data_IF_765000833774
#
_entry.id   IF_765000833774
#
_cell.length_a   1.000
_cell.length_b   1.000
_cell.length_c   1.000
_cell.angle_alpha   90.00
_cell.angle_beta   90.00
_cell.angle_gamma   90.00
#
_symmetry.space_group_name_H-M   'P 1'
#
loop_
_entity.id
_entity.type
_entity.pdbx_description
1 polymer ?
#
# COMPACT_ATOMS: atom_id res chain seq x y z
N UNK A 1 -40.44 -24.84 -7.65
CA UNK A 1 -40.98 -23.86 -6.13
C UNK A 1 -40.39 -22.53 -6.13
N UNK A 2 -40.74 -21.89 -6.43
CA UNK A 2 -40.06 -19.98 -6.52
C UNK A 2 -39.55 -19.85 -6.39
N UNK A 3 -38.73 -18.93 -7.34
CA UNK A 3 -37.91 -18.05 -7.95
C UNK A 3 -38.32 -16.66 -7.35
N UNK A 4 -37.50 -16.02 -6.53
CA UNK A 4 -38.07 -14.70 -6.49
C UNK A 4 -36.96 -13.97 -6.76
N UNK A 5 -37.21 -13.26 -8.03
CA UNK A 5 -36.53 -11.95 -8.79
C UNK A 5 -37.64 -10.48 -8.68
N UNK A 6 -36.80 -9.33 -8.80
CA UNK A 6 -38.05 -7.96 -8.84
C UNK A 6 -38.00 -7.49 -7.40
N UNK A 7 -37.70 -6.08 -7.15
CA UNK A 7 -37.78 -5.03 -8.19
C UNK A 7 -37.18 -3.87 -7.53
N UNK A 8 -36.23 -2.55 -7.39
CA UNK A 8 -35.84 -1.58 -6.61
C UNK A 8 -36.06 -0.62 -7.70
N UNK A 9 -37.15 -0.44 -7.85
CA UNK A 9 -37.42 1.45 -8.81
C UNK A 9 -38.69 2.01 -8.46
N UNK A 10 -38.96 3.05 -7.70
CA UNK A 10 -39.85 3.59 -7.91
C UNK A 10 -41.50 3.44 -7.27
N UNK A 11 -41.11 4.28 -6.26
CA UNK A 11 -42.63 4.40 -5.55
C UNK A 11 -42.20 5.83 -4.62
N UNK A 12 -42.19 7.08 -5.45
CA UNK A 12 -42.57 8.15 -4.95
C UNK A 12 -44.17 8.44 -4.56
N UNK A 13 -44.24 8.88 -3.56
CA UNK A 13 -45.78 9.37 -3.17
C UNK A 13 -46.63 9.14 -2.11
N UNK A 14 -46.18 9.91 -1.51
CA UNK A 14 -47.78 10.07 -0.06
C UNK A 14 -47.59 9.12 1.02
N UNK A 15 -46.84 9.86 2.50
CA UNK A 15 -47.36 9.87 3.32
C UNK A 15 -47.20 11.75 3.98
N UNK A 16 -48.52 11.90 4.39
CA UNK A 16 -48.51 13.20 4.92
C UNK A 16 -48.45 13.55 6.09
N UNK A 17 -47.95 14.41 6.65
CA UNK A 17 -48.46 15.57 7.87
C UNK A 17 -47.77 14.50 9.10
N UNK A 18 -46.78 13.66 9.14
CA UNK A 18 -45.78 13.73 10.63
C UNK A 18 -44.94 14.92 10.45
N UNK A 19 -44.99 15.70 11.49
CA UNK A 19 -43.85 16.27 11.84
C UNK A 19 -42.31 16.68 11.11
N UNK A 20 -42.49 17.68 10.16
CA UNK A 20 -40.72 18.69 10.30
C UNK A 20 -40.86 18.62 11.47
N UNK A 21 -39.86 17.96 12.48
CA UNK A 21 -38.77 18.45 13.08
C UNK A 21 -38.25 19.06 12.16
N UNK A 22 -38.06 20.39 13.03
CA UNK A 22 -36.73 21.47 12.52
C UNK A 22 -35.55 20.95 12.59
N UNK A 23 -34.74 20.64 11.31
CA UNK A 23 -33.55 19.90 11.73
C UNK A 23 -32.89 20.20 12.47
N UNK A 24 -32.56 19.52 13.43
CA UNK A 24 -31.68 19.79 14.55
C UNK A 24 -30.32 20.06 13.67
N UNK A 25 -30.24 21.66 13.86
CA UNK A 25 -29.32 22.36 13.01
C UNK A 25 -27.62 21.80 13.74
N UNK A 26 -26.75 21.56 13.30
CA UNK A 26 -25.48 21.57 14.11
C UNK A 26 -24.78 21.83 14.86
N UNK A 27 -25.26 21.12 16.31
CA UNK A 27 -25.15 22.03 17.57
C UNK A 27 -23.47 21.91 18.00
N UNK A 28 -23.05 23.22 17.94
CA UNK A 28 -21.59 22.98 18.25
C UNK A 28 -21.82 22.68 19.94
N UNK A 29 -20.12 21.86 20.66
CA UNK A 29 -20.08 22.01 22.20
C UNK A 29 -20.16 23.02 22.59
N UNK A 30 -20.83 24.20 23.19
CA UNK A 30 -20.46 25.76 23.41
C UNK A 30 -19.99 25.65 25.07
N UNK A 31 -20.09 24.13 25.51
CA UNK A 31 -19.48 24.17 27.43
C UNK A 31 -18.70 23.24 27.46
N UNK A 32 -17.91 23.68 28.75
CA UNK A 32 -16.65 22.63 28.90
C UNK A 32 -17.33 21.47 29.33
N UNK A 33 -17.63 20.04 28.34
CA UNK A 33 -17.63 18.93 28.13
C UNK A 33 -16.41 18.31 28.22
N UNK A 34 -16.29 17.08 29.57
CA UNK A 34 -14.83 16.40 29.61
C UNK A 34 -14.88 15.80 27.87
N UNK A 35 -15.83 15.14 27.32
CA UNK A 35 -15.34 14.76 26.15
C UNK A 35 -14.37 15.43 25.14
N UNK A 36 -14.87 17.17 25.33
CA UNK A 36 -14.29 18.03 23.97
C UNK A 36 -12.35 17.86 24.87
N UNK A 37 -12.15 17.92 26.47
CA UNK A 37 -10.69 17.76 26.75
C UNK A 37 -9.98 16.25 26.49
N UNK A 38 -10.70 15.36 26.38
CA UNK A 38 -10.52 13.90 25.52
C UNK A 38 -10.15 13.94 24.50
N UNK A 39 -10.74 14.48 23.41
CA UNK A 39 -10.55 14.81 22.22
C UNK A 39 -9.77 15.80 21.70
N UNK A 40 -8.70 16.91 22.71
CA UNK A 40 -8.02 17.20 22.32
C UNK A 40 -6.94 16.72 22.84
N UNK A 41 -6.74 15.67 24.11
CA UNK A 41 -5.84 15.05 24.46
C UNK A 41 -5.09 13.74 23.85
N UNK A 42 -6.63 13.30 23.06
CA UNK A 42 -6.35 11.66 22.57
C UNK A 42 -6.00 12.25 21.19
N UNK A 43 -6.30 13.39 20.17
CA UNK A 43 -6.20 13.52 18.73
C UNK A 43 -5.23 14.79 18.84
N UNK A 44 -3.75 14.45 18.85
CA UNK A 44 -2.77 15.18 19.13
C UNK A 44 -1.89 14.51 18.40
N UNK A 45 -1.09 15.14 17.00
CA UNK A 45 -0.07 14.47 16.37
C UNK A 45 -0.51 13.59 15.06
N UNK A 46 0.23 12.83 14.61
CA UNK A 46 -0.01 12.01 13.47
C UNK A 46 -0.29 10.72 13.68
N UNK A 47 -1.38 10.20 13.39
CA UNK A 47 -1.95 8.91 13.15
C UNK A 47 -2.35 8.21 11.65
N UNK A 48 -2.10 6.95 11.58
CA UNK A 48 -2.20 6.15 10.36
C UNK A 48 -3.65 5.82 10.13
N UNK A 49 -5.08 6.38 9.04
CA UNK A 49 -5.73 5.94 9.04
C UNK A 49 -5.54 5.54 7.65
N UNK A 50 -6.48 3.97 7.83
CA UNK A 50 -7.09 3.25 6.44
C UNK A 50 -8.18 4.24 5.72
N UNK A 51 -8.12 4.56 4.84
CA UNK A 51 -8.96 5.18 3.91
C UNK A 51 -9.31 4.61 2.44
N UNK A 52 -10.63 4.31 2.09
CA UNK A 52 -10.80 4.39 0.73
C UNK A 52 -11.52 6.07 0.25
N UNK A 53 -10.77 5.39 -1.04
CA UNK A 53 -11.08 6.89 -2.02
C UNK A 53 -11.80 6.17 -3.35
N UNK A 54 -12.87 7.08 -3.30
CA UNK A 54 -14.02 6.73 -4.77
C UNK A 54 -13.67 7.95 -5.56
N UNK A 55 -13.67 7.69 -6.37
CA UNK A 55 -13.73 8.59 -7.79
C UNK A 55 -15.07 8.14 -8.94
N UNK A 56 -15.81 9.39 -8.96
CA UNK A 56 -16.94 9.05 -9.89
C UNK A 56 -17.74 7.66 -9.52
N UNK A 57 -17.80 7.13 -8.21
CA UNK A 57 -18.56 6.66 -7.78
C UNK A 57 -17.24 5.32 -7.30
N UNK A 58 -16.50 5.17 -8.27
CA UNK A 58 -15.88 3.84 -8.49
C UNK A 58 -14.63 3.89 -7.10
N UNK A 59 -14.75 2.96 -6.11
CA UNK A 59 -13.29 2.92 -5.54
C UNK A 59 -11.85 2.95 -6.35
N UNK A 60 -10.94 3.21 -5.90
CA UNK A 60 -9.62 3.53 -6.49
C UNK A 60 -8.55 3.14 -5.18
N UNK A 61 -9.06 3.08 -4.05
CA UNK A 61 -7.75 2.45 -2.88
C UNK A 61 -8.45 0.47 -3.44
N UNK A 62 -9.41 -0.31 -3.94
CA UNK A 62 -9.64 -1.22 -3.95
C UNK A 62 -8.98 -2.60 -3.02
N UNK A 63 -8.54 -2.19 -2.08
CA UNK A 63 -7.92 -3.56 -1.30
C UNK A 63 -9.37 -2.90 0.19
N UNK A 64 -9.86 -3.84 0.69
CA UNK A 64 -9.95 -4.12 1.71
C UNK A 64 -9.75 -2.69 3.50
N UNK A 65 -8.38 -2.86 3.48
CA UNK A 65 -7.58 -2.16 4.73
C UNK A 65 -7.77 -0.70 3.78
N UNK A 66 -8.12 -0.34 2.82
CA UNK A 66 -8.07 1.45 2.55
C UNK A 66 -6.32 1.24 2.26
N UNK A 67 -6.42 2.82 1.36
CA UNK A 67 -5.44 3.39 1.61
C UNK A 67 -4.14 3.71 2.76
N UNK A 68 -3.29 3.27 3.39
CA UNK A 68 -2.71 3.48 4.95
C UNK A 68 -2.50 5.62 4.25
N UNK A 69 -3.27 6.65 5.09
CA UNK A 69 -2.81 7.71 5.07
C UNK A 69 -2.22 8.29 5.99
N UNK A 70 -1.75 9.37 6.45
CA UNK A 70 -0.98 10.09 7.40
C UNK A 70 -2.36 11.78 7.59
N UNK A 71 -2.45 10.79 9.08
CA UNK A 71 -3.55 12.26 9.10
C UNK A 71 -3.17 12.75 10.74
N UNK A 72 -2.69 14.36 10.18
CA UNK A 72 -2.14 15.38 11.42
C UNK A 72 -3.51 15.92 11.99
N UNK A 73 -3.54 16.13 13.49
CA UNK A 73 -4.39 16.06 14.39
C UNK A 73 -3.30 17.42 15.34
N UNK A 74 -4.15 18.58 15.13
CA UNK A 74 -3.82 19.45 15.96
C UNK A 74 -4.77 20.69 16.20
N UNK A 75 -5.17 20.55 17.40
CA UNK A 75 -5.83 21.59 18.27
C UNK A 75 -5.90 22.88 17.85
N UNK A 76 -6.46 23.89 17.48
CA UNK A 76 -6.06 25.50 17.46
C UNK A 76 -7.20 25.98 18.56
N UNK A 77 -6.30 26.60 19.77
CA UNK A 77 -6.68 27.20 21.15
C UNK A 77 -7.89 28.09 20.77
N UNK A 78 -6.84 29.12 19.96
CA UNK A 78 -7.62 30.47 19.94
C UNK A 78 -8.67 30.40 18.87
N UNK A 79 -9.02 29.36 17.97
CA UNK A 79 -9.98 29.20 17.32
C UNK A 79 -11.16 27.81 17.87
N UNK A 80 -10.48 27.71 19.11
CA UNK A 80 -11.17 26.68 19.62
C UNK A 80 -11.83 25.26 18.07
N UNK A 81 -11.33 25.20 17.49
CA UNK A 81 -11.15 23.86 16.03
C UNK A 81 -10.11 22.95 16.14
N UNK A 82 -10.23 21.73 15.64
CA UNK A 82 -9.90 20.75 15.73
C UNK A 82 -8.94 20.73 14.00
N UNK A 83 -7.61 20.94 13.88
CA UNK A 83 -7.05 21.02 12.30
C UNK A 83 -7.01 19.72 12.12
N UNK A 84 -7.37 18.85 10.66
CA UNK A 84 -6.88 18.31 10.49
C UNK A 84 -6.19 18.04 9.27
N UNK A 85 -5.22 17.58 9.30
CA UNK A 85 -4.85 17.82 7.69
C UNK A 85 -3.79 16.65 6.83
N UNK A 86 -4.46 15.96 5.90
CA UNK A 86 -3.33 14.94 4.71
C UNK A 86 -2.92 15.93 4.21
N UNK A 87 -0.96 15.50 4.64
CA UNK A 87 -0.03 16.23 3.83
C UNK A 87 -0.24 15.89 2.35
N UNK A 88 -0.41 14.65 1.79
CA UNK A 88 -0.04 14.34 0.70
C UNK A 88 -1.07 12.89 0.84
N UNK A 89 -2.48 12.84 -0.43
CA UNK A 89 -2.91 11.87 -1.05
C UNK A 89 -2.62 12.07 -2.30
N UNK A 90 -3.04 10.48 -3.10
CA UNK A 90 -2.43 10.33 -4.58
C UNK A 90 -3.44 8.79 -4.35
N UNK A 91 -4.59 8.63 -4.43
CA UNK A 91 -5.77 7.76 -4.40
C UNK A 91 -5.30 6.83 -5.99
N UNK A 92 -4.88 5.59 -6.25
CA UNK A 92 -5.06 5.20 -7.83
C UNK A 92 -4.51 5.15 -8.79
N UNK A 93 -4.65 6.24 -9.71
CA UNK A 93 -4.09 6.70 -11.18
C UNK A 93 -4.89 8.04 -10.88
N UNK A 94 -4.59 8.54 -10.02
CA UNK A 94 -5.04 10.37 -9.58
C UNK A 94 -3.78 10.87 -10.67
N UNK A 95 -3.63 12.08 -11.33
CA UNK A 95 -2.67 12.64 -12.03
C UNK A 95 -1.42 13.08 -11.27
N UNK A 96 -2.09 13.85 -10.09
CA UNK A 96 -1.38 14.69 -9.34
C UNK A 96 -1.90 14.40 -7.94
N UNK A 97 -0.68 14.46 -7.00
CA UNK A 97 -1.12 14.59 -5.27
C UNK A 97 -1.62 15.42 -4.73
N UNK A 98 -2.56 15.44 -3.97
CA UNK A 98 -3.15 16.69 -3.57
C UNK A 98 -2.83 16.57 -1.45
N UNK A 99 -3.02 17.74 -1.13
CA UNK A 99 -3.12 17.63 0.16
C UNK A 99 -4.61 18.45 0.79
N UNK A 100 -5.19 18.07 1.71
CA UNK A 100 -6.21 18.49 2.67
C UNK A 100 -5.78 19.46 3.87
N UNK A 101 -6.49 20.23 4.33
CA UNK A 101 -6.71 20.87 5.71
C UNK A 101 -7.94 21.26 6.02
N UNK A 102 -8.43 20.61 7.17
CA UNK A 102 -9.65 20.98 7.53
C UNK A 102 -9.80 21.64 9.39
N UNK A 103 -10.51 22.38 9.47
CA UNK A 103 -10.57 23.07 10.78
C UNK A 103 -11.81 22.77 11.17
N UNK A 104 -12.28 21.50 11.88
CA UNK A 104 -12.86 20.94 12.68
C UNK A 104 -13.86 21.77 13.63
N UNK A 105 -14.82 22.45 13.97
CA UNK A 105 -15.83 22.47 15.04
C UNK A 105 -16.08 21.16 15.75
N UNK A 106 -16.17 20.62 17.10
CA UNK A 106 -16.59 19.80 17.94
C UNK A 106 -17.90 20.31 18.32
N UNK A 107 -18.76 18.98 17.17
CA UNK A 107 -20.31 18.96 17.46
C UNK A 107 -21.01 18.23 18.44
N UNK A 108 -22.26 18.50 19.20
CA UNK A 108 -22.79 17.36 19.69
C UNK A 108 -23.47 16.74 17.92
N UNK A 109 -23.80 15.08 18.48
CA UNK A 109 -24.76 14.68 17.38
C UNK A 109 -26.56 14.73 17.18
N UNK A 110 -26.72 14.78 16.32
CA UNK A 110 -27.93 14.88 15.87
C UNK A 110 -29.03 13.54 16.27
N UNK A 111 -29.98 13.91 16.33
CA UNK A 111 -31.25 12.64 16.38
C UNK A 111 -31.09 11.71 15.26
N UNK A 112 -30.52 11.65 14.52
CA UNK A 112 -30.69 10.33 13.68
C UNK A 112 -29.18 9.56 13.70
N UNK A 113 -28.14 10.71 13.84
CA UNK A 113 -26.53 10.47 14.18
C UNK A 113 -26.32 9.51 15.72
N UNK A 114 -27.12 9.96 17.04
CA UNK A 114 -27.20 9.27 17.78
C UNK A 114 -27.81 7.74 17.89
N UNK A 115 -28.80 7.52 16.71
CA UNK A 115 -29.09 6.36 16.43
C UNK A 115 -28.09 5.36 15.87
N UNK A 116 -27.23 5.90 14.81
CA UNK A 116 -26.31 5.51 14.33
C UNK A 116 -24.61 5.33 15.24
N UNK A 117 -24.88 5.62 16.17
CA UNK A 117 -23.62 5.90 17.03
C UNK A 117 -24.56 6.04 18.15
N UNK A 118 -24.73 4.56 18.56
CA UNK A 118 -25.75 4.56 20.19
C UNK A 118 -24.95 4.66 21.20
N UNK A 119 -23.31 4.41 21.14
CA UNK A 119 -22.61 4.46 22.46
C UNK A 119 -22.07 5.41 22.59
N UNK A 120 -21.69 5.64 24.31
CA UNK A 120 -21.58 6.88 24.83
C UNK A 120 -20.18 7.23 24.31
N UNK A 121 -19.94 8.93 24.27
CA UNK A 121 -18.70 9.19 23.99
C UNK A 121 -18.55 9.86 22.14
N UNK A 122 -19.07 9.22 21.18
CA UNK A 122 -19.17 10.05 20.39
C UNK A 122 -19.07 11.68 20.05
N UNK A 123 -18.32 12.08 19.33
CA UNK A 123 -18.60 13.71 19.31
C UNK A 123 -18.33 13.78 17.48
N UNK A 124 -19.21 14.55 16.90
CA UNK A 124 -18.95 15.22 15.50
C UNK A 124 -17.67 15.92 15.23
N UNK A 125 -17.21 16.14 14.44
CA UNK A 125 -16.01 16.94 13.35
C UNK A 125 -16.61 17.25 12.41
N UNK A 126 -16.82 18.78 12.37
CA UNK A 126 -17.35 19.21 10.98
C UNK A 126 -16.61 20.49 10.56
N UNK A 127 -16.19 20.69 9.16
CA UNK A 127 -16.35 21.62 8.45
C UNK A 127 -16.58 21.56 6.91
N UNK A 128 -17.16 22.75 6.72
CA UNK A 128 -17.53 22.94 5.33
C UNK A 128 -16.63 24.45 4.62
N UNK A 129 -15.86 24.08 4.94
CA UNK A 129 -14.66 25.00 4.50
C UNK A 129 -13.11 24.56 4.47
N UNK A 130 -13.30 23.06 4.54
CA UNK A 130 -11.97 22.66 4.47
C UNK A 130 -11.49 23.15 3.39
N UNK A 131 -9.91 23.29 2.86
CA UNK A 131 -9.23 23.35 1.97
C UNK A 131 -8.31 22.27 1.07
N UNK A 132 -8.47 22.17 -0.32
CA UNK A 132 -7.85 21.26 -1.05
C UNK A 132 -6.81 21.89 -1.82
N UNK A 133 -5.41 21.48 -1.45
CA UNK A 133 -4.17 22.01 -2.13
C UNK A 133 -3.75 21.00 -2.71
N UNK A 134 -2.86 21.56 -3.89
CA UNK A 134 -1.97 20.77 -4.79
C UNK A 134 -1.08 20.40 -3.54
N UNK A 135 -0.01 19.14 -4.01
CA UNK A 135 0.88 18.68 -3.19
C UNK A 135 2.09 19.78 -3.87
N UNK A 136 3.06 19.81 -3.49
CA UNK A 136 4.04 20.76 -3.26
C UNK A 136 5.07 19.13 -3.11
N UNK A 137 6.26 19.27 -3.63
CA UNK A 137 7.34 18.10 -2.86
C UNK A 137 7.87 18.93 -1.83
N UNK A 138 8.52 17.94 -0.66
CA UNK A 138 8.84 18.63 1.01
C UNK A 138 10.10 20.00 0.68
N UNK A 139 10.83 20.40 -0.68
CA UNK A 139 11.72 20.96 -0.71
C UNK A 139 11.13 22.11 -1.16
N UNK A 140 10.24 22.44 -1.60
CA UNK A 140 9.40 23.40 -2.42
C UNK A 140 9.48 24.68 -1.66
N UNK A 141 9.97 25.44 -2.04
CA UNK A 141 9.87 26.82 -0.61
C UNK A 141 8.25 27.45 -1.27
N UNK A 142 7.33 27.14 -2.24
CA UNK A 142 6.14 27.30 -2.01
C UNK A 142 5.35 27.41 -1.34
N UNK A 143 4.68 27.78 -0.79
CA UNK A 143 3.36 27.29 -0.03
C UNK A 143 1.96 27.16 -0.95
N UNK A 144 1.81 25.95 -0.90
CA UNK A 144 0.68 25.55 -1.81
C UNK A 144 -0.67 25.95 -1.25
N UNK A 145 -1.30 26.40 -3.12
CA UNK A 145 -2.47 27.51 -2.50
C UNK A 145 -3.58 26.64 -2.53
N UNK A 146 -4.79 27.01 -1.65
CA UNK A 146 -6.13 26.25 -1.70
C UNK A 146 -6.64 26.49 -3.57
N UNK A 147 -7.07 25.41 -3.88
CA UNK A 147 -7.14 25.10 -4.97
C UNK A 147 -8.94 24.60 -5.26
N UNK A 148 -9.41 24.19 -4.13
CA UNK A 148 -10.46 23.72 -3.91
C UNK A 148 -11.38 23.87 -2.35
N UNK A 149 -12.82 23.94 -1.99
CA UNK A 149 -13.48 23.59 -1.07
C UNK A 149 -13.72 22.04 -0.84
N UNK A 150 -13.84 21.84 0.53
CA UNK A 150 -14.14 20.14 0.93
C UNK A 150 -15.22 20.45 2.41
N UNK A 151 -15.62 19.41 2.16
CA UNK A 151 -16.89 19.14 3.58
C UNK A 151 -16.18 17.78 4.32
N UNK A 152 -16.30 18.62 5.19
CA UNK A 152 -15.15 17.15 6.04
C UNK A 152 -16.58 16.34 7.39
N UNK A 153 -17.66 15.54 7.55
CA UNK A 153 -17.99 15.20 8.62
C UNK A 153 -17.01 13.88 9.24
N UNK A 154 -16.38 13.61 10.71
CA UNK A 154 -16.03 12.59 10.89
C UNK A 154 -16.99 12.78 12.53
N UNK A 155 -17.07 11.32 13.10
CA UNK A 155 -16.92 10.91 14.11
C UNK A 155 -15.62 10.27 14.85
N UNK A 156 -16.20 10.86 16.49
CA UNK A 156 -14.85 10.46 17.32
C UNK A 156 -15.46 9.54 18.49
N UNK A 157 -14.82 8.47 19.24
CA UNK A 157 -15.76 8.15 20.56
C UNK A 157 -14.41 7.99 21.34
N UNK A 158 -14.21 8.94 22.49
CA UNK A 158 -13.63 9.17 23.20
C UNK A 158 -13.15 8.29 23.92
N UNK A 159 -14.25 7.30 24.62
CA UNK A 159 -14.04 6.11 25.00
C UNK A 159 -13.43 4.64 24.56
N UNK A 160 -13.39 4.46 23.08
CA UNK A 160 -13.12 3.39 22.44
C UNK A 160 -12.24 3.83 21.16
N UNK A 161 -12.02 4.98 21.14
CA UNK A 161 -10.98 5.78 20.58
C UNK A 161 -10.85 5.07 19.08
N UNK A 162 -11.94 5.00 18.20
CA UNK A 162 -12.79 4.66 17.24
C UNK A 162 -13.29 5.77 16.73
N UNK A 163 -12.86 6.20 15.18
CA UNK A 163 -12.84 7.23 14.32
C UNK A 163 -13.25 6.81 13.37
N UNK A 164 -13.97 8.08 12.58
CA UNK A 164 -14.81 7.79 10.94
C UNK A 164 -14.77 8.85 10.39
N UNK A 165 -14.51 8.82 9.07
CA UNK A 165 -14.33 10.07 8.35
C UNK A 165 -15.63 10.18 7.06
N UNK A 166 -16.10 10.90 6.47
CA UNK A 166 -16.21 11.13 5.23
C UNK A 166 -15.68 12.38 5.23
N UNK A 167 -15.03 12.53 3.77
CA UNK A 167 -14.15 13.70 3.39
C UNK A 167 -14.79 13.99 1.92
N UNK A 168 -15.60 14.70 1.52
CA UNK A 168 -16.14 15.08 0.05
C UNK A 168 -15.11 16.57 -0.25
N UNK A 169 -14.09 15.81 -1.70
CA UNK A 169 -13.07 17.08 -2.01
C UNK A 169 -13.76 17.67 -2.82
N UNK A 170 -14.74 17.76 -3.31
CA UNK A 170 -15.49 18.62 -3.86
C UNK A 170 -14.77 19.18 -5.33
N UNK A 171 -14.17 18.18 -5.96
CA UNK A 171 -13.05 17.84 -7.11
C UNK A 171 -12.98 16.46 -7.53
N UNK A 172 -13.51 16.71 -9.26
CA UNK A 172 -13.54 15.56 -9.92
C UNK A 172 -14.48 14.41 -9.12
N UNK A 173 -15.84 14.60 -8.57
CA UNK A 173 -16.44 13.28 -7.53
C UNK A 173 -16.02 12.85 -6.88
N UNK A 174 -14.66 13.09 -6.55
CA UNK A 174 -13.81 12.34 -5.30
C UNK A 174 -14.56 12.50 -3.90
N UNK A 175 -14.92 11.23 -2.86
CA UNK A 175 -14.80 11.17 -1.93
C UNK A 175 -13.76 10.10 -1.38
N UNK A 176 -13.56 10.85 0.21
CA UNK A 176 -12.63 9.94 0.52
C UNK A 176 -13.63 9.50 1.66
N UNK A 177 -13.47 8.26 2.69
CA UNK A 177 -14.40 7.48 3.36
C UNK A 177 -12.77 6.84 4.74
N UNK A 178 -12.77 7.34 5.68
CA UNK A 178 -12.20 6.54 6.76
C UNK A 178 -13.16 5.54 7.43
N UNK A 179 -12.95 4.82 7.38
CA UNK A 179 -14.17 3.30 7.78
C UNK A 179 -13.79 3.44 8.89
N UNK A 180 -14.69 3.03 10.09
CA UNK A 180 -14.62 3.00 11.16
C UNK A 180 -13.61 2.60 11.63
N UNK A 181 -12.39 2.53 12.53
CA UNK A 181 -11.30 2.12 12.73
C UNK A 181 -10.82 2.35 14.23
N UNK A 182 -10.17 2.21 15.12
CA UNK A 182 -9.14 2.35 16.06
C UNK A 182 -8.13 3.17 16.09
N UNK A 183 -7.58 4.12 16.57
CA UNK A 183 -6.53 4.77 16.25
C UNK A 183 -5.46 3.99 17.20
N UNK A 184 -4.63 3.84 16.13
CA UNK A 184 -3.01 3.31 17.07
C UNK A 184 -1.94 4.03 16.60
N UNK A 185 -1.56 4.79 17.66
CA UNK A 185 0.03 5.58 17.69
C UNK A 185 1.14 4.48 17.27
N UNK A 186 1.09 3.33 17.47
CA UNK A 186 2.14 2.75 17.03
C UNK A 186 2.56 2.29 15.70
N UNK A 187 1.48 2.64 15.08
CA UNK A 187 1.64 2.19 13.10
C UNK A 187 2.31 3.29 12.63
N UNK A 188 2.31 4.36 13.01
CA UNK A 188 3.40 5.96 12.50
C UNK A 188 4.62 5.16 12.38
N UNK A 189 5.37 4.44 12.97
CA UNK A 189 6.82 3.96 12.91
C UNK A 189 6.89 2.99 11.85
N UNK A 190 5.66 2.63 11.03
CA UNK A 190 5.71 1.50 10.14
C UNK A 190 5.23 1.93 9.38
N UNK A 191 4.52 2.89 8.94
CA UNK A 191 3.88 3.50 8.16
C UNK A 191 4.75 3.41 6.71
N UNK A 192 5.70 3.62 6.16
CA UNK A 192 6.36 3.20 5.62
C UNK A 192 6.25 1.85 4.66
N UNK A 193 6.27 1.19 5.47
CA UNK A 193 5.93 -0.52 5.42
C UNK A 193 4.84 -0.69 4.87
N UNK A 194 4.17 -0.23 5.63
CA UNK A 194 2.47 -0.33 5.36
C UNK A 194 2.20 0.09 4.41
N UNK A 195 2.83 1.61 3.57
CA UNK A 195 2.57 1.80 2.64
C UNK A 195 3.07 1.01 1.25
N UNK A 196 3.99 0.80 1.36
CA UNK A 196 4.83 0.03 0.45
C UNK A 196 3.92 -1.41 0.12
N UNK A 197 3.73 -1.72 1.66
CA UNK A 197 3.15 -3.15 1.39
C UNK A 197 1.53 -2.82 0.82
N UNK A 198 0.94 -1.87 0.77
CA UNK A 198 -0.32 -1.43 0.28
C UNK A 198 -0.13 -1.34 -1.65
N UNK A 199 1.09 -0.49 -1.82
CA UNK A 199 0.97 0.01 -3.31
C UNK A 199 1.43 -1.16 -3.98
N UNK A 200 2.03 -2.12 -3.57
CA UNK A 200 2.92 -3.28 -3.98
C UNK A 200 1.49 -4.17 -4.14
N UNK A 201 0.66 -4.32 -3.33
CA UNK A 201 -1.09 -5.25 -3.18
C UNK A 201 -1.65 -4.65 -4.41
N UNK A 202 -2.21 -3.45 -4.37
CA UNK A 202 -2.43 -2.69 -5.27
C UNK A 202 -2.28 -2.94 -6.73
N UNK A 203 -1.02 -2.79 -6.97
CA UNK A 203 -0.41 -2.99 -8.13
C UNK A 203 -0.92 -4.20 -8.61
N UNK A 204 -0.61 -5.46 -7.55
CA UNK A 204 -0.85 -6.80 -7.94
C UNK A 204 -2.59 -7.45 -8.55
N UNK A 205 -3.60 -6.46 -7.82
CA UNK A 205 -4.57 -6.51 -7.46
C UNK A 205 -5.19 -5.79 -9.09
N UNK A 206 -4.66 -4.65 -9.29
CA UNK A 206 -4.66 -4.06 -10.76
C UNK A 206 -4.35 -5.18 -11.84
N UNK A 207 -3.25 -5.56 -11.66
CA UNK A 207 -2.56 -6.60 -13.07
C UNK A 207 -3.52 -8.09 -13.03
N UNK A 208 -3.78 -8.42 -11.81
CA UNK A 208 -5.33 -9.41 -11.53
C UNK A 208 -6.31 -9.32 -12.74
N UNK A 209 -6.84 -7.64 -12.08
CA UNK A 209 -8.13 -7.08 -12.92
C UNK A 209 -8.00 -6.67 -14.43
N UNK A 210 -6.57 -6.37 -14.67
CA UNK A 210 -6.46 -5.65 -16.16
C UNK A 210 -6.73 -4.33 -15.97
N UNK A 211 -6.53 -3.84 -14.68
CA UNK A 211 -6.69 -2.39 -14.68
C UNK A 211 -5.19 -1.76 -14.60
N UNK A 212 -4.46 -2.47 -15.39
CA UNK A 212 -2.63 -2.02 -15.56
C UNK A 212 -2.24 -3.17 -16.25
N UNK A 213 -1.59 -2.70 -17.18
CA UNK A 213 -0.54 -3.56 -18.10
C UNK A 213 1.17 -2.99 -17.97
N UNK A 214 2.19 -3.72 -17.77
CA UNK A 214 3.32 -3.65 -18.30
C UNK A 214 3.73 -3.47 -19.60
N UNK A 215 4.01 -2.33 -19.82
CA UNK A 215 4.08 -1.81 -21.57
C UNK A 215 5.59 -1.52 -20.89
N UNK A 216 6.41 -1.71 -22.17
CA UNK A 216 7.64 -1.21 -22.34
C UNK A 216 8.79 -2.11 -22.87
N UNK A 217 9.79 -1.92 -23.46
CA UNK A 217 10.93 -2.87 -24.19
C UNK A 217 11.78 -3.73 -23.07
N UNK A 218 11.47 -2.64 -21.09
CA UNK A 218 12.25 -2.75 -20.52
C UNK A 218 11.89 -4.21 -20.00
N UNK A 219 10.75 -5.01 -20.10
CA UNK A 219 10.32 -5.92 -19.61
C UNK A 219 11.31 -7.42 -20.67
N UNK A 220 10.46 -7.09 -22.34
CA UNK A 220 11.82 -8.03 -23.30
C UNK A 220 13.27 -7.97 -22.38
N UNK A 221 14.10 -7.11 -22.25
CA UNK A 221 15.34 -6.70 -22.12
C UNK A 221 15.65 -7.13 -20.66
N UNK A 222 14.87 -7.33 -19.80
CA UNK A 222 14.94 -8.28 -18.31
C UNK A 222 14.77 -9.63 -18.80
N UNK A 223 13.93 -9.95 -19.70
CA UNK A 223 13.84 -11.73 -20.16
C UNK A 223 15.17 -12.18 -20.38
N UNK A 224 16.11 -10.74 -21.87
CA UNK A 224 17.24 -10.88 -22.61
C UNK A 224 18.39 -11.12 -22.25
N UNK A 225 18.19 -9.93 -20.92
CA UNK A 225 19.59 -10.05 -19.73
C UNK A 225 19.31 -11.08 -18.68
N UNK A 226 18.49 -11.87 -18.13
CA UNK A 226 18.46 -13.11 -17.32
C UNK A 226 18.91 -13.90 -17.86
N UNK A 227 18.53 -14.58 -19.20
CA UNK A 227 18.98 -15.33 -20.15
C UNK A 227 18.42 -16.82 -19.25
N UNK A 228 19.44 -18.13 -19.83
CA UNK A 228 18.43 -19.30 -19.03
C UNK A 228 18.73 -19.73 -17.46
N UNK A 229 20.02 -18.66 -17.05
CA UNK A 229 20.34 -19.02 -15.91
C UNK A 229 21.93 -18.16 -15.52
N UNK A 230 21.47 -17.37 -14.09
CA UNK A 230 22.68 -16.42 -13.39
C UNK A 230 23.23 -17.65 -12.03
N UNK A 231 24.50 -17.81 -11.81
CA UNK A 231 25.20 -17.73 -10.52
C UNK A 231 25.11 -16.65 -9.45
N UNK A 232 24.55 -16.27 -8.46
CA UNK A 232 24.26 -15.26 -7.32
C UNK A 232 25.51 -16.06 -6.70
N UNK A 233 26.46 -15.50 -6.52
CA UNK A 233 27.64 -15.45 -5.85
C UNK A 233 27.28 -14.92 -4.24
N UNK A 234 28.24 -15.85 -3.14
CA UNK A 234 27.92 -15.23 -1.97
C UNK A 234 26.74 -14.78 -1.19
N UNK A 235 25.49 -15.33 -1.59
CA UNK A 235 24.16 -14.91 -1.01
C UNK A 235 23.96 -15.43 -0.12
N UNK A 236 23.56 -14.43 1.01
CA UNK A 236 23.65 -15.05 2.49
C UNK A 236 22.13 -15.82 2.79
N UNK A 237 22.30 -16.81 3.16
CA UNK A 237 21.72 -17.68 3.75
C UNK A 237 21.12 -17.94 4.72
N UNK A 238 20.09 -17.70 5.37
CA UNK A 238 19.91 -18.12 7.52
C UNK A 238 18.53 -19.13 7.18
N UNK A 239 19.02 -20.27 7.79
CA UNK A 239 18.34 -21.13 8.34
C UNK A 239 18.43 -22.12 9.69
N UNK A 240 17.29 -21.59 10.47
CA UNK A 240 16.91 -22.24 11.88
C UNK A 240 18.10 -21.26 12.71
N UNK A 241 18.37 -20.19 12.77
CA UNK A 241 19.23 -19.36 13.27
C UNK A 241 20.49 -19.34 12.88
N UNK A 242 21.15 -20.16 11.68
CA UNK A 242 22.47 -20.13 11.55
C UNK A 242 22.12 -19.71 9.95
N UNK A 243 23.75 -18.93 9.88
CA UNK A 243 24.00 -17.64 8.36
C UNK A 243 24.75 -18.28 7.68
N UNK A 244 25.04 -18.71 6.77
CA UNK A 244 26.07 -19.13 5.91
C UNK A 244 26.17 -18.51 4.13
N UNK A 245 27.10 -18.20 3.59
CA UNK A 245 27.10 -17.76 2.31
C UNK A 245 26.60 -18.73 1.55
N UNK A 246 26.52 -18.64 0.45
CA UNK A 246 26.04 -19.70 -0.63
C UNK A 246 26.12 -19.48 -1.92
N UNK A 247 26.42 -20.31 -3.01
CA UNK A 247 26.07 -19.28 -4.98
C UNK A 247 25.02 -20.50 -5.10
N UNK A 248 24.09 -19.20 -5.47
CA UNK A 248 22.95 -19.74 -5.71
C UNK A 248 23.17 -19.86 -7.57
N UNK A 249 23.00 -21.36 -8.02
CA UNK A 249 22.29 -20.96 -9.54
C UNK A 249 21.00 -21.03 -9.87
N UNK A 250 20.49 -19.74 -10.18
CA UNK A 250 18.93 -19.69 -10.43
C UNK A 250 18.59 -20.06 -11.93
N UNK A 251 17.43 -20.83 -11.85
CA UNK A 251 17.19 -20.99 -13.44
C UNK A 251 15.73 -20.18 -14.09
N UNK A 252 15.86 -19.89 -14.98
CA UNK A 252 15.12 -18.70 -15.62
C UNK A 252 14.63 -19.30 -16.84
N UNK A 253 12.86 -19.56 -16.96
CA UNK A 253 12.46 -19.75 -17.84
C UNK A 253 10.71 -18.48 -18.32
N UNK A 254 11.50 -18.34 -19.63
CA UNK A 254 10.02 -17.41 -19.62
C UNK A 254 8.83 -18.56 -20.57
N UNK A 255 7.93 -18.29 -20.02
CA UNK A 255 6.67 -18.93 -20.40
C UNK A 255 5.68 -18.47 -20.99
N UNK A 256 5.88 -17.16 -21.49
CA UNK A 256 4.91 -16.33 -22.51
C UNK A 256 5.29 -15.98 -23.99
N UNK A 257 6.46 -16.77 -24.43
CA UNK A 257 6.69 -16.17 -26.20
C UNK A 257 6.73 -14.76 -26.13
N UNK A 258 6.42 -14.21 -27.17
CA UNK A 258 6.95 -12.93 -27.51
C UNK A 258 6.64 -11.27 -27.24
N UNK A 259 5.56 -11.84 -26.51
CA UNK A 259 4.98 -10.27 -26.05
C UNK A 259 4.66 -10.02 -24.67
N UNK A 260 5.53 -9.14 -24.52
CA UNK A 260 6.12 -9.00 -22.71
C UNK A 260 4.57 -7.97 -22.64
N UNK A 261 4.03 -7.82 -22.71
CA UNK A 261 2.55 -6.92 -22.46
C UNK A 261 1.65 -7.25 -21.48
N UNK A 262 1.57 -8.80 -21.38
CA UNK A 262 0.59 -9.74 -21.22
C UNK A 262 0.56 -10.01 -19.53
N UNK A 263 -0.23 -9.53 -18.76
CA UNK A 263 -0.14 -9.34 -16.88
C UNK A 263 -0.15 -10.97 -16.31
N UNK A 264 -0.69 -11.99 -17.80
CA UNK A 264 -0.92 -13.66 -17.63
C UNK A 264 0.24 -14.39 -17.11
N UNK A 265 1.38 -13.75 -17.84
CA UNK A 265 2.45 -14.13 -18.42
C UNK A 265 3.42 -14.35 -17.39
N UNK A 266 4.35 -15.35 -16.96
CA UNK A 266 5.11 -15.49 -15.77
C UNK A 266 6.27 -15.66 -16.52
N UNK A 267 7.21 -15.74 -15.68
CA UNK A 267 8.60 -16.02 -15.55
C UNK A 267 9.07 -17.56 -14.13
N UNK A 268 8.65 -18.50 -14.87
CA UNK A 268 9.27 -19.63 -14.00
C UNK A 268 10.67 -19.60 -13.29
N UNK A 269 11.05 -19.62 -12.28
CA UNK A 269 12.42 -19.37 -11.74
C UNK A 269 12.52 -20.51 -10.53
N UNK A 270 13.86 -21.53 -10.68
CA UNK A 270 14.31 -22.39 -9.93
C UNK A 270 15.77 -22.15 -9.98
N UNK A 271 15.61 -22.59 -8.19
CA UNK A 271 16.57 -22.49 -7.44
C UNK A 271 16.49 -24.45 -7.80
N UNK A 272 17.64 -25.26 -8.68
CA UNK A 272 18.06 -26.54 -8.26
C UNK A 272 18.40 -26.83 -6.67
N UNK A 273 18.17 -28.10 -6.44
CA UNK A 273 18.50 -28.50 -5.02
C UNK A 273 20.41 -28.54 -5.12
N UNK A 274 20.27 -27.42 -4.00
CA UNK A 274 21.40 -26.48 -3.87
C UNK A 274 22.23 -27.01 -2.60
N UNK A 275 23.17 -27.20 -2.37
CA UNK A 275 23.68 -27.42 -1.02
C UNK A 275 24.16 -26.48 -0.32
N UNK A 276 23.97 -26.84 1.14
CA UNK A 276 24.21 -25.71 2.65
C UNK A 276 24.85 -26.53 3.44
N UNK A 277 26.14 -26.09 2.97
CA UNK A 277 27.09 -26.95 3.81
C UNK A 277 26.90 -26.59 5.61
N UNK A 278 27.02 -25.49 6.20
CA UNK A 278 26.81 -25.11 7.20
C UNK A 278 25.82 -25.72 8.13
N UNK A 279 24.45 -25.89 7.11
CA UNK A 279 23.52 -26.96 7.48
C UNK A 279 23.60 -28.35 7.30
N UNK A 280 24.49 -29.05 6.44
CA UNK A 280 24.06 -29.99 5.63
C UNK A 280 22.94 -30.46 5.41
N UNK A 281 22.47 -29.25 4.65
CA UNK A 281 21.01 -29.82 3.85
C UNK A 281 21.44 -29.21 2.55
N UNK A 282 20.18 -30.02 1.45
CA UNK A 282 20.11 -28.99 0.02
C UNK A 282 19.03 -28.11 0.22
N UNK A 283 18.51 -27.43 -0.62
CA UNK A 283 17.75 -26.47 -0.46
C UNK A 283 17.08 -26.38 -2.25
N UNK A 284 15.78 -26.61 -2.25
CA UNK A 284 15.31 -26.29 -3.70
C UNK A 284 14.54 -25.60 -3.78
N UNK A 285 13.61 -24.67 -5.23
CA UNK A 285 12.26 -24.02 -5.17
C UNK A 285 12.19 -23.90 -6.36
N UNK A 286 10.80 -23.96 -6.58
CA UNK A 286 10.23 -23.36 -7.97
C UNK A 286 8.94 -22.36 -7.89
N UNK A 287 9.20 -21.20 -8.20
CA UNK A 287 8.45 -20.40 -8.50
C UNK A 287 7.82 -20.07 -9.85
N UNK A 288 6.38 -19.44 -9.87
CA UNK A 288 5.88 -18.56 -11.08
C UNK A 288 5.97 -16.77 -10.69
N UNK A 289 7.13 -16.17 -11.45
CA UNK A 289 7.10 -14.94 -10.95
C UNK A 289 6.20 -14.50 -12.06
N UNK A 290 5.55 -13.21 -11.52
CA UNK A 290 5.13 -12.13 -12.47
C UNK A 290 6.26 -10.41 -12.33
N UNK A 291 5.85 -10.28 -13.30
CA UNK A 291 6.81 -8.77 -13.25
C UNK A 291 5.89 -7.68 -12.14
N UNK A 292 6.26 -6.83 -11.61
CA UNK A 292 6.09 -6.09 -10.72
C UNK A 292 6.17 -4.64 -10.68
N UNK A 293 5.43 -3.97 -9.98
CA UNK A 293 5.75 -2.52 -10.03
C UNK A 293 4.81 -1.90 -8.80
N UNK A 294 5.02 -1.04 -7.82
CA UNK A 294 6.33 -0.26 -7.74
C UNK A 294 7.30 -1.05 -7.08
N UNK A 295 8.89 -0.72 -7.33
CA UNK A 295 9.98 -0.95 -6.34
C UNK A 295 9.10 -0.29 -4.73
N UNK A 296 9.72 -1.27 -3.75
CA UNK A 296 8.88 -0.26 -2.47
C UNK A 296 10.07 0.64 -2.24
N UNK A 297 9.86 1.58 -1.30
CA UNK A 297 10.78 2.20 -0.62
C UNK A 297 12.36 1.89 -0.23
N UNK A 298 12.00 0.48 0.88
CA UNK A 298 12.64 -0.33 1.31
C UNK A 298 13.90 -0.98 0.41
N UNK A 299 13.40 -1.22 -0.49
CA UNK A 299 13.84 -1.60 -1.66
C UNK A 299 14.93 -0.62 -2.53
N UNK A 300 13.92 0.22 -2.65
CA UNK A 300 15.26 2.05 -3.10
C UNK A 300 16.61 2.00 -2.21
N UNK A 301 15.88 2.37 -1.17
CA UNK A 301 17.12 2.43 -0.11
C UNK A 301 18.18 1.25 0.01
N UNK A 302 17.55 0.26 -0.10
CA UNK A 302 18.76 -1.05 -0.32
C UNK A 302 19.67 -0.08 -1.48
N UNK A 303 19.30 0.00 -2.80
CA UNK A 303 20.36 0.38 -3.68
C UNK A 303 21.16 1.91 -3.86
N UNK A 304 20.46 2.68 -2.52
CA UNK A 304 21.02 3.63 -2.44
C UNK A 304 22.01 3.52 -1.02
N UNK A 305 21.56 2.53 -0.47
CA UNK A 305 23.41 2.41 0.53
C UNK A 305 24.59 1.79 0.02
N UNK A 306 23.97 0.99 -1.07
CA UNK A 306 24.99 0.15 -1.96
C UNK A 306 25.95 1.24 -3.20
N UNK A 307 25.83 2.35 -3.06
CA UNK A 307 26.11 3.69 -3.99
C UNK A 307 25.51 3.44 -5.13
N UNK A 308 24.26 3.56 -4.77
CA UNK A 308 23.64 4.15 -6.57
C UNK A 308 22.92 4.53 -6.04
N UNK A 309 23.37 6.19 -5.54
CA UNK A 309 22.60 7.45 -5.11
C UNK A 309 22.08 8.20 -6.02
N UNK A 310 20.82 8.86 -6.28
CA UNK A 310 20.50 9.85 -7.33
C UNK A 310 19.65 9.23 -8.34
N UNK A 311 19.74 8.08 -8.34
CA UNK A 311 18.97 7.08 -9.76
C UNK A 311 17.50 7.36 -9.17
N UNK A 312 16.90 7.54 -10.16
CA UNK A 312 15.14 7.57 -10.11
C UNK A 312 15.16 6.05 -10.45
N UNK A 313 14.23 5.36 -9.57
CA UNK A 313 13.73 3.99 -9.52
C UNK A 313 12.52 3.87 -10.45
N UNK A 314 12.85 4.13 -11.65
CA UNK A 314 11.78 3.76 -12.88
C UNK A 314 11.29 2.37 -13.16
N UNK A 315 10.36 2.07 -13.77
CA UNK A 315 10.40 0.63 -14.05
C UNK A 315 11.17 0.94 -15.87
N UNK A 316 11.82 2.04 -16.07
CA UNK A 316 12.70 2.23 -17.56
C UNK A 316 14.14 1.51 -17.24
N UNK A 317 14.36 1.65 -15.87
CA UNK A 317 15.89 1.16 -15.45
C UNK A 317 15.90 0.00 -14.53
N UNK A 318 14.77 -0.20 -13.99
CA UNK A 318 14.43 -1.03 -12.79
C UNK A 318 12.91 -2.03 -13.04
N UNK A 319 13.46 -3.56 -13.20
CA UNK A 319 12.31 -4.45 -13.12
C UNK A 319 12.17 -4.84 -12.07
N UNK A 320 10.75 -5.31 -11.08
CA UNK A 320 10.76 -6.10 -10.13
C UNK A 320 10.06 -7.69 -11.02
N UNK A 321 10.87 -9.06 -10.81
CA UNK A 321 10.01 -10.14 -10.47
C UNK A 321 9.78 -10.27 -9.05
N UNK A 322 8.22 -10.66 -9.21
CA UNK A 322 7.79 -11.29 -7.82
C UNK A 322 7.06 -12.22 -7.71
N UNK A 323 7.31 -13.47 -6.88
CA UNK A 323 6.03 -15.09 -7.03
C UNK A 323 5.95 -14.89 -5.38
N UNK A 324 4.59 -15.08 -5.35
CA UNK A 324 3.94 -15.73 -4.05
C UNK A 324 3.34 -17.12 -3.79
N UNK A 325 3.86 -17.67 -2.68
CA UNK A 325 3.04 -19.05 -2.66
C UNK A 325 4.36 -20.17 -3.33
N UNK A 326 5.47 -19.65 -2.92
CA UNK A 326 6.73 -20.30 -3.87
C UNK A 326 6.49 -21.67 -3.52
N UNK A 327 6.55 -22.78 -3.68
CA UNK A 327 7.13 -24.38 -3.58
C UNK A 327 8.61 -24.72 -3.31
N UNK A 328 8.77 -24.89 -1.90
CA UNK A 328 10.19 -24.68 -1.70
C UNK A 328 9.83 -26.25 -0.74
N UNK A 329 11.28 -27.06 -0.99
CA UNK A 329 11.67 -27.98 0.13
C UNK A 329 12.98 -27.94 0.38
N UNK A 330 13.49 -28.93 1.44
CA UNK A 330 14.71 -28.87 2.33
C UNK A 330 14.65 -30.13 2.16
N UNK A 331 16.14 -30.66 2.01
CA UNK A 331 16.45 -31.87 2.22
C UNK A 331 17.65 -32.60 2.82
N UNK A 332 17.75 -33.27 2.84
CA UNK A 332 19.39 -33.90 3.28
C UNK A 332 20.27 -33.48 3.09
N UNK A 333 21.58 -33.97 3.19
CA UNK A 333 22.84 -33.66 2.83
C UNK A 333 22.76 -33.84 1.19
N UNK A 334 22.55 -35.66 0.87
CA UNK A 334 22.30 -36.10 0.01
C UNK A 334 21.51 -35.32 -1.30
N UNK A 335 20.68 -35.09 -1.18
CA UNK A 335 19.16 -34.81 -1.64
C UNK A 335 18.40 -35.70 -2.07
N UNK A 336 18.44 -36.61 -1.16
CA UNK A 336 17.76 -37.52 -2.07
C UNK A 336 15.97 -37.93 -0.92
N UNK A 337 15.90 -37.36 0.41
CA UNK A 337 14.86 -37.13 1.36
C UNK A 337 14.68 -36.07 1.64
N UNK A 338 13.05 -35.44 1.00
CA UNK A 338 12.56 -34.53 1.88
C UNK A 338 12.61 -34.54 3.05
N UNK A 339 12.96 -33.17 3.38
CA UNK A 339 12.68 -33.01 5.46
C UNK A 339 12.04 -32.33 5.73
N UNK A 340 11.68 -31.34 4.94
CA UNK A 340 10.61 -30.49 5.13
C UNK A 340 10.29 -29.44 3.63
N UNK A 341 8.82 -29.20 3.54
CA UNK A 341 7.91 -29.08 2.51
C UNK A 341 7.27 -27.70 2.59
N UNK A 342 7.19 -26.01 2.42
CA UNK A 342 6.24 -24.81 2.50
C UNK A 342 6.09 -24.77 0.99
N UNK A 343 4.93 -24.13 1.37
CA UNK A 343 3.99 -22.98 -0.46
C UNK A 343 3.87 -22.07 0.11
N UNK A 344 4.89 -21.17 1.07
CA UNK A 344 4.29 -19.92 1.84
C UNK A 344 5.70 -19.35 1.71
N UNK A 345 6.39 -19.39 0.50
CA UNK A 345 7.66 -18.89 0.17
C UNK A 345 7.17 -17.67 -0.60
N UNK A 346 8.27 -16.43 -0.61
CA UNK A 346 8.31 -14.86 -1.30
C UNK A 346 9.47 -15.14 -2.23
N UNK A 347 9.59 -14.72 -3.15
CA UNK A 347 10.59 -14.95 -4.10
C UNK A 347 10.56 -13.10 -4.57
N UNK A 348 11.47 -12.18 -4.57
CA UNK A 348 11.13 -11.34 -4.95
C UNK A 348 12.85 -11.56 -6.18
N UNK A 349 13.10 -10.70 -7.07
CA UNK A 349 14.50 -10.03 -8.08
C UNK A 349 14.04 -8.99 -8.91
N UNK A 350 15.29 -8.12 -8.84
CA UNK A 350 15.25 -6.97 -8.92
C UNK A 350 16.34 -6.93 -9.66
N UNK A 351 16.68 -5.94 -11.15
CA UNK A 351 17.01 -5.95 -12.19
C UNK A 351 16.98 -4.59 -12.61
N UNK A 352 18.88 -4.26 -12.16
CA UNK A 352 19.20 -2.73 -12.91
C UNK A 352 19.58 -3.33 -14.52
N UNK A 353 18.94 -2.33 -15.23
CA UNK A 353 19.10 -2.82 -16.90
C UNK A 353 19.85 -1.65 -17.31
N UNK A 354 20.83 -0.60 -16.50
CA UNK A 354 21.29 0.21 -16.77
C UNK A 354 22.76 -0.19 -18.01
N UNK A 355 23.17 -0.07 -18.69
CA UNK A 355 24.34 -0.45 -19.86
C UNK A 355 25.79 -0.51 -19.10
N UNK A 356 25.78 0.83 -18.22
CA UNK A 356 26.81 0.74 -17.75
C UNK A 356 27.77 0.45 -16.45
N UNK A 357 26.43 -0.25 -15.87
CA UNK A 357 26.11 -1.16 -14.52
C UNK A 357 25.02 -1.76 -14.60
N UNK A 358 24.76 -2.68 -15.21
CA UNK A 358 23.48 -4.02 -14.73
C UNK A 358 23.95 -4.50 -13.78
N UNK A 359 23.08 -5.06 -13.09
CA UNK A 359 23.05 -5.67 -11.56
C UNK A 359 21.83 -6.59 -11.60
N UNK A 360 21.77 -7.47 -10.92
CA UNK A 360 20.58 -8.24 -10.16
C UNK A 360 20.98 -8.29 -8.55
N UNK A 361 19.79 -8.51 -7.90
CA UNK A 361 19.92 -8.83 -6.35
C UNK A 361 18.38 -9.85 -6.62
N UNK A 362 18.51 -10.88 -5.24
CA UNK A 362 17.70 -11.76 -5.57
C UNK A 362 17.22 -11.78 -3.87
N UNK A 363 16.10 -12.17 -3.40
CA UNK A 363 15.73 -12.09 -1.72
C UNK A 363 14.55 -13.28 -2.10
N UNK A 364 14.72 -13.89 -0.78
CA UNK A 364 13.23 -15.04 -0.64
C UNK A 364 13.62 -15.41 0.59
N UNK A 365 12.38 -15.58 1.21
CA UNK A 365 11.67 -15.92 2.59
C UNK A 365 10.73 -16.81 2.79
N UNK A 366 10.52 -17.19 3.58
CA UNK A 366 10.18 -18.39 3.76
C UNK A 366 9.66 -18.73 5.30
N UNK A 367 8.68 -18.16 6.21
CA UNK A 367 8.44 -17.71 7.38
C UNK A 367 8.17 -18.93 8.15
N UNK A 368 7.90 -19.97 7.00
CA UNK A 368 7.05 -21.17 8.05
C UNK A 368 8.27 -22.35 8.09
N UNK A 369 9.47 -21.82 7.42
CA UNK A 369 10.27 -23.01 7.14
C UNK A 369 11.36 -22.28 8.52
N UNK A 370 11.34 -21.29 8.61
CA UNK A 370 12.49 -20.23 8.85
C UNK A 370 13.66 -19.87 7.98
N UNK A 371 13.19 -19.82 6.82
CA UNK A 371 14.02 -20.21 5.82
C UNK A 371 14.58 -18.20 5.28
N UNK A 372 15.41 -17.84 5.11
CA UNK A 372 15.56 -16.40 3.93
C UNK A 372 16.92 -16.81 3.46
N UNK A 373 16.93 -16.10 2.13
CA UNK A 373 18.04 -15.81 1.29
C UNK A 373 18.23 -14.37 0.78
N UNK A 374 19.53 -13.89 0.45
CA UNK A 374 19.07 -12.44 0.00
C UNK A 374 20.88 -12.31 -0.46
N UNK A 375 20.76 -12.39 -2.12
CA UNK A 375 21.89 -12.15 -2.44
C UNK A 375 22.54 -10.45 -2.27
N UNK A 376 23.62 -10.65 -2.37
CA UNK A 376 24.17 -8.93 -2.48
C UNK A 376 24.03 -8.37 -3.74
N UNK A 377 23.70 -6.76 -4.31
CA UNK A 377 23.65 -6.31 -5.70
C UNK A 377 24.92 -7.16 -6.40
N UNK A 378 24.10 -7.83 -7.45
CA UNK A 378 25.83 -8.80 -8.10
C UNK A 378 25.47 -7.51 -9.69
N UNK A 379 27.19 -6.98 -9.44
CA UNK A 379 27.40 -6.49 -10.95
C UNK A 379 27.21 -7.75 -12.33
N UNK A 380 26.41 -7.57 -13.24
CA UNK A 380 26.22 -8.03 -14.27
C UNK A 380 26.71 -7.80 -15.81
N UNK A 381 26.72 -8.44 -16.65
CA UNK A 381 26.86 -7.93 -18.41
C UNK A 381 25.79 -7.62 -19.34
N UNK A 382 25.87 -6.93 -19.98
CA UNK A 382 24.58 -7.10 -20.80
C UNK A 382 23.35 -6.19 -20.59
N UNK A 383 23.58 -5.01 -19.69
CA UNK A 383 22.77 -3.78 -19.72
C UNK A 383 22.48 -3.09 -21.04
N UNK A 384 21.62 -2.18 -20.81
CA UNK A 384 20.83 -1.42 -22.15
C UNK A 384 21.01 -0.08 -21.84
N UNK A 385 21.36 0.42 -22.85
CA UNK A 385 21.59 2.23 -23.08
C UNK A 385 19.63 2.21 -22.45
N UNK A 386 19.92 3.11 -21.83
CA UNK A 386 18.07 3.89 -20.69
C UNK A 386 17.53 4.87 -22.25
N UNK A 387 16.68 4.20 -22.73
CA UNK A 387 16.07 5.35 -23.50
C UNK A 387 15.50 6.73 -23.02
N UNK A 388 15.80 7.42 -22.54
CA UNK A 388 14.45 8.68 -22.13
C UNK A 388 13.29 8.67 -23.43
#
# INVERSE_FOLDING_TARGET
MKKIISLLCIASFVIGAVSCKKEEQHQEIVREDNRTAKVIQQLNGTVILGQDVKMAGVDKSRLQGGVPTKFRFRWKEAEKKMEIQIVKIQPGSMPFAIGVTANATLMELSSWEKNEYPEAGWIKLFDDKGEVTPYLKDDDPAKPKPDGAMIMIGFYNVNTQEIEFSINYNMMNVVGHVFRQKIDAARLKNFDEEYDAYEEALAEWKLDHGDEQLRGKTYQYTVEFLGESKTLPAATLSYEGKTTQVDLPIHFQWEGGTEYTNVTKRMRITLPKTLVGANNIQISFDASARFAYPTTKTEQELYQKAGIEGEIFSHYVFTKLKAVNVATTIWNAEGTQQLKTSNKGELRIITRLKKDAPSIRLAYVNKELGLSITSPIIPLEGGYDSFY
#
